data_IF_236387827323
#
_entry.id   IF_236387827323
#
_cell.length_a   1.000
_cell.length_b   1.000
_cell.length_c   1.000
_cell.angle_alpha   90.00
_cell.angle_beta   90.00
_cell.angle_gamma   90.00
#
_symmetry.space_group_name_H-M   'P 1'
#
loop_
_entity.id
_entity.type
_entity.pdbx_description
1 polymer ?
#
# COMPACT_ATOMS: atom_id res chain seq x y z
N UNK A 1 -3.98 -13.43 -11.92
CA UNK A 1 -5.20 -13.75 -11.06
C UNK A 1 -5.47 -12.73 -10.32
N UNK A 2 -6.42 -11.58 -10.59
CA UNK A 2 -6.50 -10.75 -9.67
C UNK A 2 -7.04 -11.05 -8.55
N UNK A 3 -7.44 -12.10 -8.35
CA UNK A 3 -8.12 -12.36 -6.97
C UNK A 3 -7.35 -13.12 -6.35
N UNK A 4 -6.42 -13.52 -7.25
CA UNK A 4 -4.77 -14.62 -6.23
C UNK A 4 -4.24 -13.31 -5.61
N UNK A 5 -3.70 -12.49 -6.42
CA UNK A 5 -3.28 -11.14 -5.84
C UNK A 5 -3.52 -10.38 -4.58
N UNK A 6 -4.88 -10.29 -4.78
CA UNK A 6 -6.00 -9.95 -3.68
C UNK A 6 -5.53 -10.42 -2.36
N UNK A 7 -5.91 -11.68 -2.32
CA UNK A 7 -5.68 -12.92 -1.47
C UNK A 7 -4.19 -12.38 -0.58
N UNK A 8 -3.10 -12.93 -1.60
CA UNK A 8 -1.76 -12.73 -1.26
C UNK A 8 -1.46 -11.62 -0.50
N UNK A 9 -2.14 -10.42 -0.70
CA UNK A 9 -1.89 -9.31 -0.09
C UNK A 9 -2.53 -9.08 1.53
N UNK A 10 -3.68 -9.94 1.18
CA UNK A 10 -4.83 -9.84 2.52
C UNK A 10 -3.78 -10.84 3.39
N UNK A 11 -3.21 -11.83 3.34
CA UNK A 11 -2.99 -12.85 3.74
C UNK A 11 -1.62 -12.24 4.45
N UNK A 12 -0.79 -11.30 3.63
CA UNK A 12 0.90 -11.08 3.73
C UNK A 12 0.40 -9.88 5.18
N UNK A 13 -0.88 -9.49 4.97
CA UNK A 13 -0.68 -8.08 6.36
C UNK A 13 -1.25 -8.56 6.68
N UNK A 14 -2.39 -9.70 6.95
CA UNK A 14 -2.42 -10.82 8.08
C UNK A 14 -1.43 -10.84 8.77
N UNK A 15 -0.77 -11.67 8.16
CA UNK A 15 0.63 -12.67 8.81
C UNK A 15 1.54 -12.03 9.38
N UNK A 16 1.87 -11.06 8.89
CA UNK A 16 3.35 -10.36 8.73
C UNK A 16 3.30 -8.93 9.59
N UNK A 17 2.48 -7.77 8.60
CA UNK A 17 2.16 -6.71 8.58
C UNK A 17 1.95 -6.13 9.77
N UNK A 18 0.63 -6.50 10.01
CA UNK A 18 0.13 -6.54 11.19
C UNK A 18 0.68 -6.88 12.37
N UNK A 19 1.40 -8.09 12.47
CA UNK A 19 2.63 -8.79 13.72
C UNK A 19 3.83 -7.43 14.05
N UNK A 20 3.90 -6.65 13.00
CA UNK A 20 5.30 -5.93 13.19
C UNK A 20 4.75 -4.63 13.48
N UNK A 21 3.71 -4.19 12.77
CA UNK A 21 2.99 -3.08 13.47
C UNK A 21 2.78 -2.57 14.93
N UNK A 22 2.44 -4.22 15.40
CA UNK A 22 1.86 -4.30 16.94
C UNK A 22 3.00 -4.21 17.77
N UNK A 23 4.14 -4.72 17.32
CA UNK A 23 5.21 -4.31 18.18
C UNK A 23 5.45 -2.93 18.76
N UNK A 24 4.79 -1.98 17.80
CA UNK A 24 5.60 -0.43 18.28
C UNK A 24 3.78 0.36 18.20
N UNK A 25 2.81 -0.16 17.78
CA UNK A 25 1.74 0.57 17.66
C UNK A 25 0.34 -0.20 17.99
N UNK A 26 -0.06 -0.27 19.36
CA UNK A 26 -1.39 -1.51 19.37
C UNK A 26 -2.75 -1.04 18.14
N UNK A 27 -2.64 -2.38 17.87
CA UNK A 27 -4.09 -2.42 16.71
C UNK A 27 -5.70 -2.56 17.15
N UNK A 28 -6.55 -2.05 17.64
CA UNK A 28 -7.67 -1.90 18.19
C UNK A 28 -8.42 -1.47 17.35
N UNK A 29 -10.15 -2.07 17.55
CA UNK A 29 -11.62 -1.75 16.53
C UNK A 29 -11.31 -0.03 16.69
N UNK A 30 -11.08 0.98 17.56
CA UNK A 30 -10.85 2.71 17.43
C UNK A 30 -9.74 2.52 16.63
N UNK A 31 -8.88 1.61 15.97
CA UNK A 31 -7.74 2.31 15.28
C UNK A 31 -8.35 2.96 13.83
N UNK A 32 -7.65 4.22 13.51
CA UNK A 32 -7.68 4.60 12.11
C UNK A 32 -6.11 4.34 11.44
N UNK A 33 -7.12 3.33 10.09
CA UNK A 33 -5.49 3.08 9.23
C UNK A 33 -6.06 4.07 8.17
N UNK A 34 -4.88 4.56 7.50
CA UNK A 34 -4.84 5.11 5.86
C UNK A 34 -4.02 3.94 5.21
N UNK A 35 -4.66 3.94 4.60
CA UNK A 35 -3.29 3.20 2.86
C UNK A 35 -3.34 4.06 1.93
N UNK A 36 -2.15 4.36 1.30
CA UNK A 36 -1.80 5.27 0.38
C UNK A 36 -1.02 4.42 -0.38
N UNK A 37 -2.40 4.32 -1.93
CA UNK A 37 -2.06 3.89 -3.03
C UNK A 37 -2.96 2.01 -2.84
N UNK A 38 -3.52 2.28 -2.11
CA UNK A 38 -4.43 1.14 -1.97
C UNK A 38 -4.93 0.04 -3.13
N UNK A 39 -4.90 0.54 -4.39
CA UNK A 39 -5.63 -0.25 -5.23
C UNK A 39 -6.49 -0.69 -4.87
N UNK A 40 -7.05 -2.22 -5.54
CA UNK A 40 -7.70 -3.31 -4.56
C UNK A 40 -8.68 -3.27 -3.56
N UNK A 41 -7.63 -2.65 -2.57
CA UNK A 41 -7.79 -2.77 -1.38
C UNK A 41 -7.29 -4.68 -0.42
N UNK A 42 -6.42 -4.81 -0.99
CA UNK A 42 -6.42 -6.41 -0.28
C UNK A 42 -5.68 -5.87 0.94
N UNK A 43 -4.67 -4.91 1.00
CA UNK A 43 -4.27 -4.80 2.72
C UNK A 43 -4.82 -3.99 3.18
N UNK A 44 -6.40 -3.64 3.07
CA UNK A 44 -6.91 -3.21 3.80
C UNK A 44 -7.76 -4.03 4.41
N UNK A 45 -8.05 -5.16 3.77
CA UNK A 45 -9.15 -6.62 4.64
C UNK A 45 -8.65 -6.68 5.96
N UNK A 46 -7.41 -6.82 6.08
CA UNK A 46 -7.02 -7.64 7.29
C UNK A 46 -7.60 -6.41 8.65
N UNK A 47 -7.22 -5.69 8.46
CA UNK A 47 -7.59 -4.19 9.06
C UNK A 47 -9.31 -3.89 9.35
N UNK A 48 -10.21 -4.03 8.53
CA UNK A 48 -11.45 -3.76 8.33
C UNK A 48 -11.92 -5.21 9.32
N UNK A 49 -11.48 -6.38 8.79
CA UNK A 49 -11.72 -7.39 9.64
C UNK A 49 -11.62 -7.56 10.98
N UNK A 50 -10.95 -6.77 11.92
CA UNK A 50 -10.29 -6.19 13.02
C UNK A 50 -11.06 -5.55 13.84
N UNK A 51 -11.80 -4.34 12.71
CA UNK A 51 -13.07 -3.82 13.31
C UNK A 51 -12.84 -2.04 13.14
N UNK A 52 -11.35 -1.64 12.70
CA UNK A 52 -10.64 -0.86 12.57
C UNK A 52 -11.67 0.33 11.73
N UNK A 53 -11.37 1.62 12.03
CA UNK A 53 -11.74 2.48 10.79
C UNK A 53 -10.35 2.42 9.63
N UNK A 54 -10.92 2.26 8.78
CA UNK A 54 -9.82 2.58 7.33
C UNK A 54 -10.22 3.43 6.30
N UNK A 55 -9.21 4.08 5.62
CA UNK A 55 -9.07 4.78 4.51
C UNK A 55 -8.10 4.43 3.42
N UNK A 56 -8.82 4.05 2.34
CA UNK A 56 -8.11 4.05 1.47
C UNK A 56 -7.28 4.90 0.25
N UNK A 57 -6.76 5.39 -0.18
CA UNK A 57 -6.78 6.40 -1.01
C UNK A 57 -5.62 6.29 -2.66
N UNK A 58 -6.23 6.10 -3.62
CA UNK A 58 -5.59 5.78 -4.77
C UNK A 58 -5.71 6.43 -5.62
N UNK A 59 -5.07 6.69 -6.83
CA UNK A 59 -5.70 7.74 -7.99
C UNK A 59 -5.77 6.66 -8.70
N UNK A 60 -6.29 5.45 -8.84
CA UNK A 60 -6.30 4.91 -10.08
C UNK A 60 -7.97 4.41 -9.71
N UNK A 61 -9.04 5.43 -10.18
CA UNK A 61 -10.48 5.44 -10.54
C UNK A 61 -10.94 3.91 -10.75
N UNK A 62 -10.25 2.83 -11.41
CA UNK A 62 -10.45 1.88 -12.48
C UNK A 62 -10.28 0.94 -10.50
N UNK A 63 -9.17 0.89 -9.99
CA UNK A 63 -8.90 0.02 -8.68
C UNK A 63 -10.02 0.42 -7.50
N UNK A 64 -10.16 1.63 -7.46
CA UNK A 64 -11.46 2.33 -6.52
C UNK A 64 -12.30 1.72 -6.47
N UNK A 65 -13.44 1.80 -7.64
CA UNK A 65 -14.58 1.36 -8.37
C UNK A 65 -14.57 -0.01 -7.55
N UNK A 66 -13.29 -1.21 -8.26
CA UNK A 66 -13.35 -2.55 -7.88
C UNK A 66 -13.17 -2.72 -6.39
N UNK A 67 -12.36 -2.00 -5.64
CA UNK A 67 -12.52 -2.16 -3.79
C UNK A 67 -13.80 -1.62 -3.52
N UNK A 68 -15.06 -0.87 -4.07
CA UNK A 68 -16.44 -0.60 -3.27
C UNK A 68 -16.74 -1.42 -3.77
N UNK A 69 -16.81 -2.06 -5.31
CA UNK A 69 -17.53 -3.46 -5.54
C UNK A 69 -17.64 -4.50 -4.49
N UNK A 70 -15.90 -5.04 -4.14
CA UNK A 70 -15.60 -6.18 -3.07
C UNK A 70 -16.16 -5.93 -1.50
N UNK A 71 -15.95 -4.40 -1.54
CA UNK A 71 -16.33 -4.12 0.34
C UNK A 71 -17.73 -3.45 0.04
N UNK A 72 -18.69 -3.83 -0.60
CA UNK A 72 -19.70 -3.59 -0.46
C UNK A 72 -21.01 -4.72 0.35
N UNK A 73 -20.41 -5.75 -0.31
CA UNK A 73 -21.13 -6.84 1.42
C UNK A 73 -20.34 -6.94 2.73
N UNK A 74 -19.05 -6.74 3.01
CA UNK A 74 -18.13 -6.57 4.13
C UNK A 74 -18.97 -6.23 4.62
N UNK A 75 -18.80 -7.37 6.23
CA UNK A 75 -19.66 -6.60 7.47
C UNK A 75 -19.48 -5.06 7.94
N UNK A 76 -17.91 -4.68 8.23
CA UNK A 76 -17.63 -4.00 8.31
C UNK A 76 -17.60 -2.74 7.39
N UNK A 77 -18.30 -2.42 6.13
CA UNK A 77 -18.05 -0.98 5.35
C UNK A 77 -18.58 -0.27 5.86
N UNK A 78 -19.13 0.05 6.55
CA UNK A 78 -19.60 1.57 7.51
C UNK A 78 -18.01 1.92 7.71
N UNK A 79 -16.77 0.97 7.84
CA UNK A 79 -15.98 1.84 8.70
C UNK A 79 -14.72 2.21 7.50
N UNK A 80 -15.06 1.68 6.14
CA UNK A 80 -14.12 1.96 5.34
C UNK A 80 -14.79 3.34 4.46
N UNK A 81 -13.41 4.02 4.26
CA UNK A 81 -13.71 5.30 3.23
C UNK A 81 -13.10 5.09 2.08
N UNK A 82 -12.68 5.28 0.85
CA UNK A 82 -12.37 4.66 -0.41
C UNK A 82 -12.47 6.51 -1.34
N UNK A 83 -11.51 6.97 -1.27
CA UNK A 83 -10.68 8.09 -2.09
C UNK A 83 -10.17 7.46 -3.47
N UNK A 84 -10.73 8.28 -4.53
CA UNK A 84 -10.04 8.61 -6.00
C UNK A 84 -9.51 9.87 -5.97
N UNK A 85 -7.96 10.27 -4.95
CA UNK A 85 -7.76 10.92 -5.57
C UNK A 85 -6.22 11.01 -5.29
N UNK A 86 -5.53 11.89 -5.86
CA UNK A 86 -4.02 12.05 -5.63
C UNK A 86 -3.78 12.72 -4.52
N UNK A 87 -2.60 12.32 -3.44
CA UNK A 87 -3.03 12.16 -1.98
C UNK A 87 -2.23 13.67 -1.65
N UNK A 88 -1.50 14.17 -2.77
CA UNK A 88 -0.92 15.45 -2.61
C UNK A 88 -2.16 16.77 -2.21
N UNK A 89 -3.37 15.99 -3.33
CA UNK A 89 -4.29 17.23 -3.19
C UNK A 89 -5.76 17.18 -1.91
N UNK A 90 -5.04 15.88 -0.95
CA UNK A 90 -5.96 15.57 -0.12
C UNK A 90 -5.60 16.38 1.10
N UNK A 91 -6.74 17.31 1.66
CA UNK A 91 -6.22 18.22 2.44
C UNK A 91 -7.05 18.26 3.75
N UNK A 92 -7.67 17.48 3.99
CA UNK A 92 -9.07 17.50 4.84
C UNK A 92 -8.45 16.59 6.09
N UNK A 93 -7.69 15.11 5.78
CA UNK A 93 -6.70 14.26 6.73
C UNK A 93 -5.89 14.74 7.55
N UNK A 94 -6.26 15.80 8.04
CA UNK A 94 -4.74 16.04 8.94
C UNK A 94 -5.11 15.25 10.62
N UNK A 95 -4.09 15.14 10.95
CA UNK A 95 -4.20 14.85 12.46
C UNK A 95 -5.22 13.37 13.22
N UNK A 96 -5.50 12.66 11.20
CA UNK A 96 -6.90 11.62 12.18
C UNK A 96 -5.83 10.17 12.07
N UNK A 97 -5.13 9.83 11.33
CA UNK A 97 -4.41 8.45 11.53
C UNK A 97 -3.32 8.02 12.53
N UNK A 98 -4.15 7.04 13.23
CA UNK A 98 -3.11 6.17 14.35
C UNK A 98 -1.90 5.55 13.71
N UNK A 99 -1.86 5.33 12.53
CA UNK A 99 -1.07 3.94 11.19
C UNK A 99 -1.44 4.29 9.96
N UNK A 100 -0.48 4.88 9.20
CA UNK A 100 -0.45 4.92 7.99
C UNK A 100 0.37 3.97 7.08
N UNK A 101 0.00 3.49 6.14
CA UNK A 101 0.52 2.25 5.11
C UNK A 101 0.60 2.86 4.01
N UNK A 102 2.20 2.68 3.56
CA UNK A 102 2.60 2.32 1.93
C UNK A 102 3.39 1.18 1.71
N UNK A 103 2.89 0.50 0.82
CA UNK A 103 3.32 -0.46 0.30
C UNK A 103 3.19 -1.17 -1.03
N UNK A 104 4.53 -0.94 -1.54
CA UNK A 104 4.66 -1.05 -3.32
C UNK A 104 4.31 0.18 -3.68
N UNK A 105 4.29 1.45 -3.24
CA UNK A 105 3.89 2.98 -3.96
C UNK A 105 5.45 3.87 -4.05
N UNK A 106 6.04 3.95 -3.08
CA UNK A 106 6.81 4.72 -2.26
C UNK A 106 7.87 4.85 -3.39
N UNK A 107 8.25 3.49 -4.16
CA UNK A 107 9.52 3.74 -5.36
C UNK A 107 8.65 4.48 -6.92
N UNK A 108 7.58 4.86 -6.64
CA UNK A 108 6.43 5.93 -7.37
C UNK A 108 6.12 6.87 -7.31
N UNK A 109 6.76 7.10 -6.30
CA UNK A 109 6.46 9.00 -5.77
C UNK A 109 8.00 9.51 -6.40
N UNK A 110 7.52 10.66 -7.03
CA UNK A 110 8.87 11.51 -7.04
C UNK A 110 8.81 12.73 -6.11
N UNK A 111 9.97 12.81 -5.86
CA UNK A 111 10.58 13.19 -4.44
C UNK A 111 10.69 13.05 -3.40
N UNK A 112 10.83 11.61 -3.16
CA UNK A 112 10.36 10.89 -1.97
C UNK A 112 10.93 11.44 -0.29
N UNK A 113 11.70 12.45 -0.56
CA UNK A 113 12.43 13.14 0.42
C UNK A 113 11.03 14.29 1.34
N UNK A 114 10.20 14.47 -0.02
CA UNK A 114 9.17 15.65 0.18
C UNK A 114 7.95 15.10 0.80
N UNK A 115 8.20 13.80 0.29
CA UNK A 115 6.38 12.43 0.42
C UNK A 115 6.20 12.69 1.71
N UNK A 116 7.40 11.98 2.35
CA UNK A 116 7.27 11.90 4.17
C UNK A 116 6.92 12.82 4.97
N UNK A 117 7.39 13.74 4.63
CA UNK A 117 6.88 14.92 5.74
C UNK A 117 6.01 15.35 5.14
N UNK A 118 5.16 15.37 4.09
CA UNK A 118 4.28 15.93 3.66
C UNK A 118 3.13 15.35 4.39
N UNK A 119 3.33 13.52 3.82
CA UNK A 119 2.39 12.53 4.91
C UNK A 119 2.01 12.80 6.20
N UNK A 120 3.49 12.83 7.15
CA UNK A 120 3.47 12.98 8.21
C UNK A 120 2.15 14.05 8.98
N UNK A 121 1.85 14.84 8.24
CA UNK A 121 0.78 15.40 8.73
C UNK A 121 -0.58 14.89 8.95
N UNK A 122 -1.21 13.84 8.80
CA UNK A 122 -2.29 12.95 8.41
C UNK A 122 -2.02 12.10 10.02
N UNK A 123 -0.95 12.13 10.34
CA UNK A 123 -0.81 11.30 11.53
C UNK A 123 -1.29 11.93 12.69
N UNK A 124 -1.98 11.43 13.41
CA UNK A 124 -2.47 11.34 15.10
C UNK A 124 -1.27 11.47 15.99
N UNK A 125 -1.24 12.42 17.39
CA UNK A 125 0.07 12.58 18.13
C UNK A 125 0.16 10.96 18.57
N UNK A 126 1.73 10.50 18.22
CA UNK A 126 1.75 9.10 18.01
C UNK A 126 1.62 8.39 17.24
N UNK A 127 1.13 8.38 16.40
CA UNK A 127 0.86 7.94 15.38
C UNK A 127 1.84 7.52 14.63
N UNK A 128 1.91 6.16 13.66
CA UNK A 128 3.23 5.59 13.25
C UNK A 128 2.93 5.06 11.78
N UNK A 129 4.55 5.03 10.67
CA UNK A 129 3.85 5.27 8.97
C UNK A 129 4.56 3.86 9.22
N UNK A 130 3.62 2.89 8.40
CA UNK A 130 4.61 1.62 7.88
C UNK A 130 4.62 1.99 6.47
N UNK A 131 6.30 1.47 6.05
CA UNK A 131 6.61 1.71 4.14
C UNK A 131 6.95 0.34 4.13
N UNK A 132 6.62 -0.14 3.17
CA UNK A 132 7.26 -1.72 2.46
C UNK A 132 7.37 -1.61 1.31
N UNK A 133 8.59 -1.78 0.62
CA UNK A 133 9.32 -1.66 -0.97
C UNK A 133 10.11 -2.54 -1.06
N UNK A 134 9.62 -3.40 -2.38
CA UNK A 134 10.73 -3.90 -3.06
C UNK A 134 12.26 -3.42 -2.89
N UNK A 135 13.55 -4.00 -2.44
CA UNK A 135 14.44 -3.45 -2.31
C UNK A 135 15.11 -3.71 -3.90
N UNK A 136 15.97 -2.66 -4.68
CA UNK A 136 16.45 -2.76 -5.76
C UNK A 136 17.22 -3.74 -5.64
N UNK A 137 17.90 -4.64 -4.77
CA UNK A 137 19.37 -5.19 -5.05
C UNK A 137 18.25 -6.70 -4.97
N UNK A 138 17.33 -6.67 -5.14
CA UNK A 138 16.41 -8.47 -4.71
C UNK A 138 16.67 -8.88 -6.38
N UNK A 139 17.11 -10.10 -6.19
CA UNK A 139 16.70 -10.69 -7.80
C UNK A 139 15.98 -10.23 -9.12
N UNK A 140 14.93 -9.99 -8.67
CA UNK A 140 13.82 -9.10 -9.45
C UNK A 140 13.20 -7.26 -9.53
N UNK A 141 14.22 -6.27 -8.51
CA UNK A 141 13.43 -5.43 -8.04
C UNK A 141 14.05 -4.33 -8.90
N UNK A 142 14.39 -4.81 -10.60
CA UNK A 142 14.35 -3.67 -11.38
C UNK A 142 12.74 -3.75 -12.08
N UNK A 143 11.80 -4.58 -11.60
CA UNK A 143 10.69 -5.06 -12.32
C UNK A 143 10.87 -5.14 -13.72
N UNK A 144 11.91 -6.19 -13.85
CA UNK A 144 12.40 -6.68 -15.13
C UNK A 144 11.03 -7.36 -15.82
N UNK A 145 9.82 -8.16 -14.99
CA UNK A 145 8.70 -9.07 -15.55
C UNK A 145 7.95 -8.35 -16.65
N UNK A 146 8.10 -7.00 -16.42
CA UNK A 146 7.66 -6.11 -17.67
C UNK A 146 8.11 -6.24 -18.96
N UNK A 147 9.65 -6.88 -18.99
CA UNK A 147 10.17 -6.56 -20.16
C UNK A 147 9.28 -7.74 -21.21
N UNK A 148 9.36 -7.10 -22.77
CA UNK A 148 8.80 -8.08 -23.78
C UNK A 148 9.65 -9.34 -23.94
N UNK A 149 11.24 -9.52 -23.22
CA UNK A 149 12.09 -10.37 -23.58
C UNK A 149 11.70 -11.60 -22.57
N UNK A 150 11.26 -12.54 -22.77
CA UNK A 150 10.96 -13.46 -22.01
C UNK A 150 11.38 -13.90 -21.17
N UNK A 151 12.87 -14.20 -22.11
CA UNK A 151 14.21 -14.72 -21.22
C UNK A 151 14.92 -13.69 -19.87
N UNK A 152 14.95 -12.68 -20.63
CA UNK A 152 15.35 -11.81 -19.37
C UNK A 152 14.44 -11.02 -18.68
N UNK A 153 13.06 -11.04 -18.88
CA UNK A 153 12.19 -11.06 -17.48
C UNK A 153 12.50 -12.20 -16.41
N UNK A 154 12.69 -13.20 -16.80
CA UNK A 154 12.92 -14.14 -15.64
C UNK A 154 14.47 -14.19 -15.14
N UNK A 155 15.50 -13.55 -15.44
CA UNK A 155 17.02 -13.41 -15.29
C UNK A 155 16.92 -12.52 -13.99
N UNK A 156 17.35 -13.11 -12.76
CA UNK A 156 17.91 -12.55 -11.33
C UNK A 156 18.82 -11.61 -11.95
N UNK A 157 18.32 -10.20 -11.31
CA UNK A 157 19.55 -9.39 -11.02
C UNK A 157 20.37 -8.50 -12.49
N UNK A 158 19.04 -9.24 -13.72
CA UNK A 158 19.16 -8.68 -14.99
C UNK A 158 19.48 -6.70 -14.93
N UNK A 159 18.97 -5.93 -14.01
CA UNK A 159 18.77 -4.91 -13.79
C UNK A 159 20.13 -4.30 -13.02
N UNK A 160 20.87 -5.15 -12.37
CA UNK A 160 22.12 -4.71 -11.57
C UNK A 160 23.50 -4.67 -13.33
N UNK A 161 23.05 -5.48 -14.09
CA UNK A 161 23.79 -5.08 -14.74
C UNK A 161 24.52 -3.51 -15.54
N UNK A 162 25.26 -3.06 -16.16
CA UNK A 162 26.04 -2.18 -16.46
C UNK A 162 25.09 -1.56 -17.78
N UNK A 163 24.60 -0.57 -18.10
CA UNK A 163 23.63 -0.45 -18.74
C UNK A 163 24.07 -0.76 -20.58
N UNK A 164 25.58 -0.44 -20.73
CA UNK A 164 25.61 -1.22 -21.74
C UNK A 164 25.38 -2.63 -22.45
N UNK A 165 25.37 -3.41 -21.19
CA UNK A 165 24.82 -4.73 -21.59
C UNK A 165 22.90 -5.12 -21.88
N UNK A 166 22.19 -3.90 -21.80
CA UNK A 166 20.89 -4.71 -22.39
C UNK A 166 20.46 -3.24 -22.83
N UNK A 167 21.23 -2.64 -23.65
CA UNK A 167 20.95 -2.00 -24.49
C UNK A 167 20.86 -2.31 -26.10
#
# INVERSE_FOLDING_TARGET
>A
DRQLYFNEQSITTQKYVIPFIEKHKPITADSHILEIGCGEGGNIKPFLDLGCKVTGIDINGGQIAIAKEIYSVHPNNRNLTLICEDIYKVTELHNKFDIIIIRDVIEHIPNQELFLPFIKRFLSPHGVIFVAFPPWQNPFGGHQQICNNKLLSHLPWFHLLPRPAYK
#
